data_IF_759419157251
#
_entry.id   IF_759419157251
#
_cell.length_a   1.000
_cell.length_b   1.000
_cell.length_c   1.000
_cell.angle_alpha   90.00
_cell.angle_beta   90.00
_cell.angle_gamma   90.00
#
_symmetry.space_group_name_H-M   'P 1'
#
loop_
_entity.id
_entity.type
_entity.pdbx_description
1 polymer ?
#
# COMPACT_ATOMS: atom_id res chain seq x y z
N UNK A 1 2.63 -50.02 -74.38
CA UNK A 1 3.10 -50.03 -73.09
C UNK A 1 2.11 -49.07 -72.91
N UNK A 2 1.02 -48.91 -71.76
CA UNK A 2 0.38 -47.99 -70.86
C UNK A 2 0.89 -46.68 -70.65
N UNK A 3 0.33 -45.37 -71.05
CA UNK A 3 -0.48 -44.61 -69.94
C UNK A 3 -1.60 -44.83 -69.54
N UNK A 4 -1.75 -45.07 -68.26
CA UNK A 4 -3.22 -45.37 -67.38
C UNK A 4 -3.67 -43.50 -67.27
N UNK A 5 -4.97 -43.57 -67.15
CA UNK A 5 -6.14 -42.78 -66.78
C UNK A 5 -5.93 -41.89 -65.55
N UNK A 6 -6.22 -41.03 -65.53
CA UNK A 6 -7.12 -40.61 -64.47
C UNK A 6 -8.46 -39.37 -64.94
N UNK A 7 -9.51 -39.24 -64.70
CA UNK A 7 -10.38 -38.16 -65.22
C UNK A 7 -10.53 -37.58 -63.14
N UNK A 8 -9.90 -36.02 -63.15
CA UNK A 8 -9.87 -35.32 -61.92
C UNK A 8 -11.43 -35.37 -61.79
N UNK A 9 -11.86 -35.94 -60.62
CA UNK A 9 -14.05 -35.45 -61.07
C UNK A 9 -13.29 -34.01 -59.84
N UNK A 10 -14.16 -32.73 -60.28
CA UNK A 10 -14.01 -31.23 -59.46
C UNK A 10 -14.93 -31.86 -58.21
N UNK A 11 -14.47 -32.00 -56.48
CA UNK A 11 -15.38 -32.05 -55.72
C UNK A 11 -15.17 -30.42 -55.58
N UNK A 12 -16.06 -29.54 -55.73
CA UNK A 12 -16.19 -28.14 -54.97
C UNK A 12 -16.28 -28.47 -53.60
N UNK A 13 -15.38 -28.09 -53.00
CA UNK A 13 -15.82 -28.23 -51.19
C UNK A 13 -16.11 -26.98 -51.11
N UNK A 14 -17.22 -26.49 -50.93
CA UNK A 14 -17.62 -25.65 -50.47
C UNK A 14 -17.06 -25.73 -48.93
N UNK A 15 -16.15 -24.49 -49.08
CA UNK A 15 -15.45 -23.84 -48.01
C UNK A 15 -17.19 -23.36 -47.19
N UNK A 16 -17.52 -24.03 -46.48
CA UNK A 16 -18.74 -23.45 -45.18
C UNK A 16 -17.29 -22.49 -44.39
N UNK A 17 -17.40 -21.40 -44.76
CA UNK A 17 -16.87 -20.42 -43.63
C UNK A 17 -17.48 -21.04 -42.13
N UNK A 18 -16.47 -21.11 -41.46
CA UNK A 18 -16.34 -21.31 -40.04
C UNK A 18 -17.92 -20.55 -39.65
N UNK A 19 -19.22 -21.27 -39.35
CA UNK A 19 -20.60 -20.81 -38.69
C UNK A 19 -20.30 -19.65 -38.00
N UNK A 20 -20.57 -18.38 -37.84
CA UNK A 20 -20.44 -16.94 -37.04
C UNK A 20 -20.19 -18.01 -35.49
N UNK A 21 -19.05 -18.01 -34.60
CA UNK A 21 -19.12 -17.92 -33.37
C UNK A 21 -20.09 -17.01 -32.83
N UNK A 22 -21.60 -17.87 -32.28
CA UNK A 22 -22.57 -17.09 -31.75
C UNK A 22 -21.94 -16.35 -30.91
N UNK A 23 -21.91 -15.19 -31.02
CA UNK A 23 -21.10 -13.02 -30.26
C UNK A 23 -22.48 -13.93 -28.81
N UNK A 24 -23.15 -14.30 -28.49
CA UNK A 24 -23.96 -14.38 -26.93
C UNK A 24 -25.27 -14.42 -27.25
N UNK A 25 -25.68 -14.75 -25.94
CA UNK A 25 -27.64 -14.56 -25.85
C UNK A 25 -27.60 -13.40 -24.58
N UNK A 26 -28.89 -13.11 -25.55
CA UNK A 26 -29.73 -11.91 -24.48
C UNK A 26 -30.94 -12.90 -24.05
N UNK A 27 -31.52 -12.37 -22.48
CA UNK A 27 -32.40 -12.81 -21.50
C UNK A 27 -32.94 -12.14 -20.60
N UNK A 28 -33.81 -12.08 -19.98
CA UNK A 28 -34.37 -11.41 -19.38
C UNK A 28 -34.55 -12.30 -17.58
N UNK A 29 -33.58 -11.67 -16.73
CA UNK A 29 -33.51 -12.73 -14.98
C UNK A 29 -34.55 -11.81 -14.42
N UNK A 30 -35.80 -11.88 -14.25
CA UNK A 30 -36.81 -10.64 -13.72
C UNK A 30 -36.78 -9.63 -14.57
N UNK A 31 -36.46 -8.45 -13.92
CA UNK A 31 -35.84 -6.98 -14.91
C UNK A 31 -34.96 -6.95 -15.24
N UNK A 32 -33.87 -7.10 -14.70
CA UNK A 32 -32.49 -7.59 -15.40
C UNK A 32 -32.18 -8.38 -17.00
N UNK A 33 -31.69 -7.22 -17.70
CA UNK A 33 -31.58 -7.72 -19.05
C UNK A 33 -29.89 -7.81 -18.98
N UNK A 34 -29.72 -9.47 -19.25
CA UNK A 34 -28.46 -10.47 -19.24
C UNK A 34 -27.72 -10.72 -20.31
N UNK A 35 -26.81 -10.10 -20.84
CA UNK A 35 -26.13 -10.51 -21.78
C UNK A 35 -24.73 -11.68 -21.44
N UNK A 36 -24.89 -13.04 -21.86
CA UNK A 36 -24.20 -13.84 -21.79
C UNK A 36 -23.39 -13.97 -23.32
N UNK A 37 -21.99 -13.87 -23.17
CA UNK A 37 -21.36 -14.46 -24.22
C UNK A 37 -20.82 -15.91 -24.55
N UNK A 38 -20.43 -16.58 -25.68
CA UNK A 38 -20.46 -17.68 -26.00
C UNK A 38 -18.64 -18.02 -25.80
N UNK A 39 -18.70 -19.26 -24.63
CA UNK A 39 -17.57 -19.95 -24.43
C UNK A 39 -16.10 -20.00 -25.84
N UNK A 40 -14.98 -18.94 -25.71
CA UNK A 40 -14.41 -19.06 -26.66
C UNK A 40 -14.08 -18.21 -27.27
N UNK A 41 -15.11 -17.05 -27.39
CA UNK A 41 -15.35 -15.93 -28.32
C UNK A 41 -14.91 -14.31 -27.62
N UNK A 42 -14.29 -13.95 -28.54
CA UNK A 42 -13.60 -12.40 -27.97
C UNK A 42 -15.08 -11.63 -28.72
N UNK A 43 -15.62 -11.52 -27.38
CA UNK A 43 -16.74 -10.56 -27.47
C UNK A 43 -16.72 -9.01 -27.00
N UNK A 44 -17.10 -8.10 -27.64
CA UNK A 44 -16.82 -6.59 -27.95
C UNK A 44 -18.36 -5.74 -27.18
N UNK A 45 -19.80 -6.55 -26.68
CA UNK A 45 -20.58 -5.42 -26.82
C UNK A 45 -20.82 -3.70 -26.13
N UNK A 46 -21.31 -3.53 -26.96
CA UNK A 46 -21.66 -1.65 -26.88
C UNK A 46 -23.19 -1.84 -26.58
N UNK A 47 -23.34 -0.92 -25.23
CA UNK A 47 -24.31 -0.58 -24.68
C UNK A 47 -25.01 1.01 -25.16
N UNK A 48 -26.22 1.34 -25.46
CA UNK A 48 -26.28 2.29 -25.60
C UNK A 48 -28.27 2.82 -25.15
N UNK A 49 -28.45 3.48 -26.06
CA UNK A 49 -30.19 3.68 -25.63
C UNK A 49 -30.45 4.27 -27.00
N UNK A 50 -31.43 4.04 -27.56
CA UNK A 50 -32.30 4.48 -29.27
C UNK A 50 -33.43 5.30 -28.69
N UNK A 51 -33.56 6.34 -29.98
CA UNK A 51 -34.59 7.41 -30.00
C UNK A 51 -35.91 6.79 -29.54
N UNK A 52 -36.58 5.82 -29.56
CA UNK A 52 -37.43 5.43 -28.67
C UNK A 52 -37.65 4.79 -27.56
N UNK A 53 -36.43 4.93 -26.81
CA UNK A 53 -36.20 4.71 -25.43
C UNK A 53 -35.98 2.84 -25.03
N UNK A 54 -35.53 2.39 -26.11
CA UNK A 54 -35.24 1.00 -25.99
C UNK A 54 -33.55 1.01 -25.32
N UNK A 55 -33.08 0.25 -24.64
CA UNK A 55 -31.73 -0.24 -24.66
C UNK A 55 -31.27 -0.80 -26.19
N UNK A 56 -29.95 -0.38 -26.35
CA UNK A 56 -29.69 -1.03 -27.48
C UNK A 56 -28.22 -1.89 -26.71
N UNK A 57 -27.84 -2.83 -27.68
CA UNK A 57 -26.77 -4.07 -27.70
C UNK A 57 -26.61 -4.05 -29.11
N UNK A 58 -25.07 -3.37 -29.28
CA UNK A 58 -24.60 -4.05 -31.12
C UNK A 58 -23.50 -4.75 -30.50
N UNK A 59 -23.46 -5.93 -30.66
CA UNK A 59 -22.59 -7.24 -31.16
C UNK A 59 -23.25 -8.05 -32.21
N UNK A 60 -22.49 -8.82 -32.76
CA UNK A 60 -23.30 -9.85 -34.18
C UNK A 60 -23.40 -11.11 -33.74
N UNK A 61 -24.73 -11.42 -34.05
CA UNK A 61 -25.40 -12.49 -33.82
C UNK A 61 -25.40 -13.06 -32.69
N UNK A 62 -26.18 -12.24 -31.73
CA UNK A 62 -27.03 -12.56 -30.50
C UNK A 62 -27.98 -13.26 -30.72
N UNK A 63 -28.51 -13.71 -30.31
CA UNK A 63 -29.75 -15.06 -29.97
C UNK A 63 -30.43 -13.97 -29.09
N UNK A 64 -31.38 -13.35 -29.73
CA UNK A 64 -32.40 -12.51 -29.03
C UNK A 64 -33.21 -12.96 -27.61
N UNK A 65 -33.21 -11.84 -26.90
CA UNK A 65 -34.48 -12.12 -25.61
C UNK A 65 -36.54 -11.63 -26.22
N UNK A 66 -37.06 -12.35 -25.12
CA UNK A 66 -38.12 -11.78 -25.54
C UNK A 66 -38.26 -11.09 -25.90
N UNK A 67 -38.87 -10.07 -26.72
CA UNK A 67 -39.65 -8.80 -26.54
C UNK A 67 -38.29 -7.85 -27.03
N UNK A 68 -37.08 -8.47 -27.29
CA UNK A 68 -35.70 -7.60 -28.64
C UNK A 68 -36.20 -7.67 -29.74
N UNK A 69 -35.71 -6.80 -30.85
CA UNK A 69 -35.62 -6.91 -31.97
C UNK A 69 -34.37 -6.66 -32.50
N UNK A 70 -33.82 -6.94 -33.68
CA UNK A 70 -32.81 -6.46 -34.38
C UNK A 70 -32.30 -5.78 -35.57
N UNK A 71 -32.13 -5.19 -35.75
CA UNK A 71 -31.39 -4.14 -36.55
C UNK A 71 -30.37 -3.50 -36.84
N UNK A 72 -29.53 -4.42 -37.27
CA UNK A 72 -27.86 -3.96 -36.34
C UNK A 72 -27.09 -4.05 -35.64
N UNK A 73 -28.06 -3.61 -34.69
CA UNK A 73 -27.97 -3.75 -33.26
C UNK A 73 -29.38 -4.21 -32.59
N UNK A 74 -29.08 -5.18 -31.48
CA UNK A 74 -30.29 -5.40 -30.31
C UNK A 74 -30.88 -4.06 -29.67
N UNK A 75 -32.02 -4.18 -30.09
CA UNK A 75 -33.40 -3.00 -29.21
C UNK A 75 -34.17 -3.86 -28.55
N UNK A 76 -33.67 -3.72 -27.06
CA UNK A 76 -34.54 -4.50 -25.95
C UNK A 76 -35.08 -3.07 -25.00
N UNK A 77 -36.75 -3.70 -24.87
CA UNK A 77 -36.71 -3.13 -23.52
C UNK A 77 -36.48 -2.86 -22.51
N UNK A 78 -36.45 -1.56 -22.29
CA UNK A 78 -35.80 -0.75 -21.19
C UNK A 78 -35.90 -1.89 -19.76
N UNK A 79 -34.75 -1.91 -19.08
CA UNK A 79 -35.02 -2.93 -18.01
C UNK A 79 -34.60 -2.16 -16.90
N UNK A 80 -34.61 -2.51 -15.46
CA UNK A 80 -34.27 -2.12 -14.37
C UNK A 80 -32.71 -2.30 -14.09
N UNK A 81 -31.72 -3.39 -14.65
CA UNK A 81 -30.30 -3.19 -14.36
C UNK A 81 -29.85 -3.93 -15.64
N UNK A 82 -28.88 -3.90 -16.20
CA UNK A 82 -27.85 -4.91 -17.10
C UNK A 82 -26.76 -5.78 -16.56
N UNK A 83 -26.54 -6.69 -16.74
CA UNK A 83 -25.79 -7.33 -16.22
C UNK A 83 -25.26 -8.05 -17.82
N UNK A 84 -23.71 -8.22 -17.88
CA UNK A 84 -22.63 -8.72 -18.75
C UNK A 84 -22.25 -9.22 -18.03
N UNK A 85 -22.17 -10.93 -19.11
CA UNK A 85 -21.35 -11.83 -18.70
C UNK A 85 -20.62 -12.26 -19.68
N UNK A 86 -19.11 -11.94 -19.77
CA UNK A 86 -18.37 -12.06 -21.18
C UNK A 86 -17.19 -13.20 -21.12
N UNK A 87 -17.27 -13.62 -19.95
CA UNK A 87 -16.88 -15.69 -20.53
C UNK A 87 -15.74 -15.60 -20.13
N UNK A 88 -14.60 -16.51 -21.09
CA UNK A 88 -13.80 -16.99 -20.73
C UNK A 88 -12.67 -16.32 -21.99
N UNK A 89 -12.79 -15.52 -22.73
CA UNK A 89 -12.53 -14.54 -23.92
C UNK A 89 -11.53 -13.58 -23.64
N UNK A 90 -10.65 -13.14 -24.60
CA UNK A 90 -10.00 -11.40 -24.36
C UNK A 90 -11.02 -10.27 -24.42
N UNK A 91 -12.24 -9.81 -23.60
CA UNK A 91 -13.23 -9.66 -23.55
C UNK A 91 -13.00 -7.75 -23.93
N UNK A 92 -14.06 -7.25 -24.44
CA UNK A 92 -13.87 -5.34 -24.15
C UNK A 92 -15.98 -5.27 -23.55
N UNK A 93 -15.53 -4.70 -22.86
CA UNK A 93 -17.16 -3.74 -23.11
C UNK A 93 -17.43 -2.22 -23.43
N UNK A 94 -18.44 -1.79 -24.11
CA UNK A 94 -18.09 -0.42 -23.97
C UNK A 94 -19.89 0.13 -24.08
N UNK A 95 -19.70 1.49 -23.44
CA UNK A 95 -21.09 2.09 -23.45
C UNK A 95 -21.13 3.76 -23.98
N UNK A 96 -21.98 3.94 -25.08
CA UNK A 96 -21.78 5.06 -25.60
C UNK A 96 -22.93 6.07 -25.01
N UNK A 97 -22.26 7.62 -25.43
CA UNK A 97 -22.65 8.75 -24.85
C UNK A 97 -24.23 8.58 -24.59
N UNK A 98 -25.28 8.06 -25.26
CA UNK A 98 -26.50 7.81 -24.76
C UNK A 98 -26.76 7.10 -23.91
N UNK A 99 -25.98 6.06 -23.08
CA UNK A 99 -26.13 5.19 -21.93
C UNK A 99 -27.05 5.89 -21.14
N UNK A 100 -28.06 5.05 -20.45
CA UNK A 100 -29.03 6.13 -19.12
C UNK A 100 -28.14 6.79 -18.42
N UNK A 101 -28.11 7.45 -17.85
CA UNK A 101 -27.45 7.64 -16.82
C UNK A 101 -28.13 7.08 -15.36
N UNK A 102 -29.29 6.62 -15.19
CA UNK A 102 -29.87 6.10 -14.22
C UNK A 102 -30.23 4.33 -14.16
N UNK A 103 -29.48 3.51 -15.31
CA UNK A 103 -29.80 2.10 -15.56
C UNK A 103 -28.23 1.41 -15.18
N UNK A 104 -28.27 1.11 -13.65
CA UNK A 104 -26.75 0.29 -13.44
C UNK A 104 -27.16 -0.71 -13.65
N UNK A 105 -25.19 -0.99 -14.22
CA UNK A 105 -24.53 -2.13 -15.38
C UNK A 105 -23.91 -2.95 -14.46
N UNK A 106 -23.27 -4.36 -14.19
CA UNK A 106 -22.91 -5.48 -13.70
C UNK A 106 -22.60 -5.83 -15.15
N UNK A 107 -20.65 -5.67 -14.74
CA UNK A 107 -20.18 -6.08 -15.90
C UNK A 107 -18.63 -7.53 -15.18
N UNK A 108 -19.06 -8.66 -15.59
CA UNK A 108 -18.52 -9.85 -15.29
C UNK A 108 -17.28 -10.30 -16.38
N UNK A 109 -16.01 -9.74 -16.52
CA UNK A 109 -14.88 -10.27 -17.27
C UNK A 109 -15.15 -11.79 -17.53
N UNK A 110 -14.51 -12.39 -16.61
CA UNK A 110 -14.75 -13.71 -16.20
C UNK A 110 -13.30 -14.87 -16.15
N UNK A 111 -12.82 -15.40 -17.33
CA UNK A 111 -11.50 -16.09 -17.89
C UNK A 111 -11.19 -15.12 -18.72
N UNK A 112 -9.54 -14.89 -18.77
CA UNK A 112 -9.33 -14.03 -20.15
C UNK A 112 -8.59 -12.24 -19.49
N UNK A 113 -8.34 -11.91 -20.51
CA UNK A 113 -7.59 -10.74 -20.31
C UNK A 113 -8.68 -10.04 -20.90
N UNK A 114 -9.03 -9.23 -19.80
CA UNK A 114 -10.47 -8.40 -20.11
C UNK A 114 -9.88 -6.86 -19.90
N UNK A 115 -11.16 -6.24 -20.59
CA UNK A 115 -10.92 -4.71 -20.56
C UNK A 115 -12.54 -4.20 -20.15
N UNK A 116 -12.93 -4.06 -18.76
CA UNK A 116 -13.81 -3.76 -18.59
C UNK A 116 -13.98 -2.19 -17.97
N UNK A 117 -15.24 -1.36 -18.79
CA UNK A 117 -15.35 -0.15 -18.84
C UNK A 117 -16.59 0.44 -18.42
N UNK A 118 -17.00 1.87 -17.26
CA UNK A 118 -18.60 2.22 -17.98
C UNK A 118 -18.51 3.19 -18.39
N UNK A 119 -19.26 4.11 -18.58
CA UNK A 119 -20.05 5.17 -19.02
C UNK A 119 -21.06 5.89 -18.14
N UNK A 120 -20.54 7.09 -16.89
CA UNK A 120 -21.52 7.70 -16.48
C UNK A 120 -21.79 7.85 -15.42
N UNK A 121 -22.37 7.81 -14.45
CA UNK A 121 -22.58 8.81 -12.79
C UNK A 121 -23.34 7.53 -12.03
N UNK A 122 -23.36 6.51 -12.00
CA UNK A 122 -24.47 5.31 -11.31
C UNK A 122 -23.12 4.41 -11.09
N UNK A 123 -23.35 4.34 -9.91
CA UNK A 123 -22.41 2.92 -9.02
C UNK A 123 -22.90 1.70 -10.00
N UNK A 124 -21.21 1.04 -10.32
CA UNK A 124 -21.06 0.05 -11.03
C UNK A 124 -20.54 -0.67 -10.23
N UNK A 125 -20.64 -1.96 -11.04
CA UNK A 125 -19.95 -3.21 -10.45
C UNK A 125 -18.99 -3.87 -11.67
N UNK A 126 -17.81 -3.85 -11.86
CA UNK A 126 -16.76 -4.75 -12.48
C UNK A 126 -16.34 -5.48 -11.66
N UNK A 127 -15.93 -6.87 -12.22
CA UNK A 127 -15.30 -8.21 -12.10
C UNK A 127 -14.58 -8.18 -13.08
N UNK A 128 -12.91 -8.45 -12.91
CA UNK A 128 -12.17 -9.20 -14.42
C UNK A 128 -12.20 -10.47 -14.00
N UNK A 129 -12.17 -11.04 -12.83
CA UNK A 129 -11.96 -12.26 -12.96
C UNK A 129 -10.81 -13.25 -12.56
N UNK A 130 -10.27 -14.05 -13.85
CA UNK A 130 -9.26 -14.49 -14.23
C UNK A 130 -8.26 -14.08 -15.01
N UNK A 131 -7.16 -13.62 -15.01
CA UNK A 131 -6.25 -12.73 -16.17
C UNK A 131 -5.40 -12.09 -16.02
N UNK A 132 -5.15 -10.92 -16.61
CA UNK A 132 -4.49 -9.73 -16.58
C UNK A 132 -5.81 -8.49 -16.87
N UNK A 133 -6.76 -7.85 -16.20
CA UNK A 133 -7.78 -7.03 -16.59
C UNK A 133 -7.58 -6.00 -16.32
N UNK A 134 -7.85 -5.19 -17.60
CA UNK A 134 -8.21 -3.39 -17.23
C UNK A 134 -9.40 -3.15 -16.81
N UNK A 135 -9.39 -2.58 -15.66
CA UNK A 135 -10.96 -1.95 -15.12
C UNK A 135 -11.06 -0.26 -14.78
N UNK A 136 -12.12 0.21 -15.24
CA UNK A 136 -12.32 1.68 -15.03
C UNK A 136 -13.38 2.14 -15.00
N UNK A 137 -13.95 2.50 -13.83
CA UNK A 137 -15.07 3.27 -13.00
C UNK A 137 -15.30 4.50 -13.44
N UNK A 138 -14.63 5.33 -13.60
CA UNK A 138 -15.32 7.09 -14.25
C UNK A 138 -14.94 7.64 -13.17
N UNK A 139 -16.85 7.77 -13.03
CA UNK A 139 -17.25 8.94 -12.24
C UNK A 139 -18.55 8.17 -11.11
N UNK A 140 -18.40 8.82 -9.74
CA UNK A 140 -19.45 8.05 -8.93
C UNK A 140 -18.47 6.74 -7.92
N UNK A 141 -19.39 5.77 -7.14
CA UNK A 141 -19.02 5.53 -6.80
C UNK A 141 -19.28 3.49 -6.80
N UNK A 142 -17.90 3.20 -7.30
CA UNK A 142 -17.96 2.53 -8.01
C UNK A 142 -17.66 0.83 -7.02
N UNK A 143 -17.39 -0.37 -7.93
CA UNK A 143 -17.15 -1.66 -6.87
C UNK A 143 -16.49 -2.14 -7.83
N UNK A 144 -15.00 -2.29 -7.59
CA UNK A 144 -13.96 -2.77 -9.24
C UNK A 144 -13.41 -4.08 -8.08
N UNK A 145 -13.59 -5.40 -9.09
CA UNK A 145 -13.00 -6.33 -8.83
C UNK A 145 -11.79 -6.68 -9.40
N UNK A 146 -10.40 -6.48 -9.13
CA UNK A 146 -9.62 -7.43 -10.34
C UNK A 146 -10.00 -9.01 -10.92
N UNK A 147 -9.07 -10.11 -9.47
CA UNK A 147 -9.61 -11.13 -9.61
C UNK A 147 -8.14 -12.27 -9.11
N UNK A 148 -8.08 -12.72 -10.36
CA UNK A 148 -6.69 -13.26 -9.99
C UNK A 148 -6.00 -12.82 -11.21
N UNK A 149 -4.68 -12.38 -11.30
CA UNK A 149 -3.30 -12.14 -11.97
C UNK A 149 -3.21 -10.76 -12.16
N UNK A 150 -2.09 -10.38 -13.47
CA UNK A 150 -1.64 -8.82 -12.77
C UNK A 150 -2.77 -7.63 -13.52
N UNK A 151 -3.72 -7.11 -12.44
CA UNK A 151 -4.61 -6.36 -13.19
C UNK A 151 -4.13 -4.83 -12.81
N UNK A 152 -4.92 -4.14 -13.44
CA UNK A 152 -5.22 -2.50 -13.84
C UNK A 152 -6.17 -1.57 -13.47
N UNK A 153 -5.99 -0.93 -12.64
CA UNK A 153 -7.66 -0.92 -12.09
C UNK A 153 -7.62 0.74 -11.30
N UNK A 154 -8.55 1.19 -12.30
CA UNK A 154 -8.99 2.74 -12.04
C UNK A 154 -10.22 3.35 -11.31
N UNK A 155 -10.16 3.98 -10.54
CA UNK A 155 -11.60 4.07 -10.00
C UNK A 155 -12.25 5.15 -10.59
N UNK A 156 -11.24 6.45 -10.87
CA UNK A 156 -11.12 7.98 -11.56
C UNK A 156 -11.94 8.25 -10.17
N UNK A 157 -12.89 8.60 -9.94
CA UNK A 157 -13.49 9.44 -8.88
C UNK A 157 -15.18 9.44 -8.59
N UNK A 158 -15.34 9.31 -7.20
CA UNK A 158 -16.32 8.71 -6.63
C UNK A 158 -15.56 7.92 -5.66
N UNK A 159 -16.64 7.58 -4.29
CA UNK A 159 -15.96 6.67 -3.57
C UNK A 159 -15.88 5.37 -3.65
N UNK A 160 -15.11 5.03 -4.25
CA UNK A 160 -14.81 3.44 -4.97
C UNK A 160 -14.20 2.42 -3.96
N UNK A 161 -15.12 1.02 -4.35
CA UNK A 161 -14.72 -0.02 -3.68
C UNK A 161 -13.60 -1.05 -4.24
N UNK A 162 -12.12 -1.08 -4.32
CA UNK A 162 -11.02 -1.83 -5.05
C UNK A 162 -10.75 -2.74 -4.19
N UNK A 163 -10.65 -4.16 -4.40
CA UNK A 163 -10.33 -5.29 -4.79
C UNK A 163 -9.50 -5.90 -5.46
N UNK A 164 -8.15 -5.44 -5.43
CA UNK A 164 -7.42 -6.05 -6.91
C UNK A 164 -7.56 -7.37 -6.37
N UNK A 165 -6.98 -7.97 -5.71
CA UNK A 165 -6.72 -9.63 -5.52
C UNK A 165 -5.58 -10.21 -5.40
N UNK A 166 -5.57 -11.47 -6.37
CA UNK A 166 -4.24 -12.12 -6.33
C UNK A 166 -3.60 -11.57 -7.66
N UNK A 167 -2.51 -11.34 -7.21
CA UNK A 167 -1.69 -10.93 -8.55
C UNK A 167 -0.09 -9.79 -8.17
N UNK A 168 0.38 -8.86 -8.93
CA UNK A 168 1.24 -7.84 -9.04
C UNK A 168 0.07 -6.76 -9.15
N UNK A 169 -1.03 -5.90 -8.83
CA UNK A 169 -1.97 -5.37 -9.32
C UNK A 169 -1.47 -3.92 -9.14
N UNK A 170 -1.70 -3.03 -10.15
CA UNK A 170 -2.08 -1.36 -10.67
C UNK A 170 -2.75 -0.76 -9.85
N UNK A 171 -2.89 0.33 -9.07
CA UNK A 171 -4.21 0.65 -8.21
C UNK A 171 -4.00 2.27 -9.27
N UNK A 172 -5.12 3.17 -9.57
CA UNK A 172 -4.67 4.82 -9.09
C UNK A 172 -6.86 4.28 -8.88
N UNK A 173 -6.92 4.90 -7.74
CA UNK A 173 -8.27 4.88 -6.87
C UNK A 173 -8.72 6.28 -6.96
N UNK A 174 -8.17 7.45 -7.56
CA UNK A 174 -8.45 8.61 -7.95
C UNK A 174 -7.96 9.69 -8.97
N UNK A 175 -8.57 10.68 -9.26
CA UNK A 175 -7.67 11.58 -10.14
C UNK A 175 -8.02 12.91 -9.09
N UNK A 176 -7.16 13.54 -9.32
CA UNK A 176 -6.88 15.28 -8.80
C UNK A 176 -8.31 16.30 -9.20
N UNK A 177 -8.98 15.91 -10.26
CA UNK A 177 -9.80 16.75 -10.20
C UNK A 177 -11.54 16.07 -9.72
N UNK A 178 -11.22 13.99 -8.95
CA UNK A 178 -12.52 14.56 -8.56
C UNK A 178 -12.17 13.34 -7.94
N UNK A 179 -11.39 13.59 -6.09
CA UNK A 179 -10.88 12.90 -5.41
C UNK A 179 -12.20 12.43 -4.31
N UNK A 180 -11.69 11.09 -4.03
CA UNK A 180 -12.75 10.34 -3.59
C UNK A 180 -12.26 10.01 -1.77
N UNK A 181 -13.32 8.63 -1.50
CA UNK A 181 -12.95 8.56 -0.10
C UNK A 181 -12.56 6.92 -0.36
N UNK A 182 -11.97 6.63 -0.73
CA UNK A 182 -11.58 5.23 -1.53
C UNK A 182 -11.40 3.60 -0.53
N UNK A 183 -11.89 2.87 -0.64
CA UNK A 183 -11.61 1.50 0.33
C UNK A 183 -10.37 0.95 -0.75
N UNK A 184 -9.29 1.02 -0.57
CA UNK A 184 -8.14 -0.08 -1.75
C UNK A 184 -7.31 -0.80 -0.87
N UNK A 185 -7.87 -2.08 -1.72
CA UNK A 185 -6.96 -3.30 -0.93
C UNK A 185 -6.44 -4.27 -2.75
N UNK A 186 -5.18 -4.16 -2.33
CA UNK A 186 -4.51 -5.04 -3.43
C UNK A 186 -4.70 -6.14 -2.86
N UNK A 187 -3.81 -6.69 -1.89
CA UNK A 187 -4.54 -8.15 -1.68
C UNK A 187 -2.92 -9.11 -2.18
N UNK A 188 -2.99 -10.75 -1.96
CA UNK A 188 -1.80 -11.25 -2.01
C UNK A 188 -1.24 -10.77 -3.49
N UNK A 189 -0.03 -9.99 -3.02
CA UNK A 189 0.54 -9.45 -4.52
C UNK A 189 1.91 -8.80 -3.87
N UNK A 190 2.22 -8.56 -4.94
CA UNK A 190 3.16 -6.92 -4.71
C UNK A 190 2.73 -5.96 -5.27
N UNK A 191 1.74 -5.40 -4.74
CA UNK A 191 0.92 -4.37 -5.54
C UNK A 191 0.90 -2.84 -5.36
N UNK A 192 0.56 -2.01 -6.65
CA UNK A 192 1.15 -0.75 -6.88
C UNK A 192 0.24 -0.10 -6.79
N UNK A 193 -0.27 1.09 -5.72
CA UNK A 193 -0.83 2.56 -5.83
C UNK A 193 0.19 3.48 -6.44
N UNK A 194 -0.53 3.70 -7.71
CA UNK A 194 -0.10 5.00 -8.19
C UNK A 194 -0.69 5.94 -8.33
N UNK A 195 -1.07 6.40 -7.06
CA UNK A 195 -2.20 7.81 -6.93
C UNK A 195 -1.59 9.00 -6.91
N UNK A 196 -2.28 9.69 -6.99
CA UNK A 196 -2.20 11.33 -6.68
C UNK A 196 -1.61 11.97 -7.41
N UNK A 197 -2.16 12.09 -9.07
CA UNK A 197 -1.41 12.65 -10.07
C UNK A 197 -1.45 14.08 -9.93
N UNK A 198 -0.56 14.57 -11.03
CA UNK A 198 -0.24 16.73 -10.79
C UNK A 198 -1.19 17.05 -11.73
N UNK A 199 -2.27 17.86 -11.83
CA UNK A 199 -2.55 19.05 -12.32
C UNK A 199 -1.51 19.72 -12.96
N UNK A 200 -1.00 19.91 -14.35
CA UNK A 200 -0.39 20.50 -14.90
C UNK A 200 0.16 22.15 -14.38
N UNK A 201 0.11 22.58 -13.29
CA UNK A 201 0.06 23.68 -12.31
C UNK A 201 0.50 23.67 -10.82
N UNK A 202 1.06 24.64 -10.67
CA UNK A 202 2.33 25.17 -9.52
C UNK A 202 1.56 24.77 -8.20
N UNK A 203 0.63 24.10 -7.93
CA UNK A 203 -0.05 23.77 -6.25
C UNK A 203 -0.53 22.45 -6.33
N UNK A 204 0.74 21.69 -5.96
CA UNK A 204 0.45 19.61 -5.54
C UNK A 204 0.19 19.24 -3.83
N UNK A 205 -0.77 19.36 -3.65
CA UNK A 205 -0.95 19.34 -2.09
C UNK A 205 -0.52 18.05 -1.62
N UNK A 206 0.41 18.16 -0.33
CA UNK A 206 0.76 16.57 0.15
C UNK A 206 -0.04 16.06 0.49
N UNK A 207 -0.22 14.32 0.12
CA UNK A 207 -0.37 13.53 0.56
C UNK A 207 -0.30 13.29 1.56
N UNK A 208 -1.20 11.95 2.58
CA UNK A 208 -1.04 11.02 3.44
C UNK A 208 -1.29 9.47 3.40
N UNK A 209 -0.67 8.87 3.76
CA UNK A 209 -0.59 7.16 3.50
C UNK A 209 -0.03 7.06 4.96
N UNK A 210 -1.10 5.95 5.23
CA UNK A 210 -0.13 5.24 6.22
C UNK A 210 -0.54 3.55 6.66
N UNK A 211 -1.20 2.88 5.26
CA UNK A 211 -0.99 1.51 5.15
C UNK A 211 -1.32 0.64 6.18
N UNK A 212 -2.41 1.08 7.35
CA UNK A 212 -2.91 0.94 8.11
C UNK A 212 -4.14 0.13 8.85
N UNK A 213 -5.19 0.25 7.31
CA UNK A 213 -6.78 -0.24 7.19
C UNK A 213 -7.01 1.13 8.04
N UNK A 214 -7.01 2.00 8.33
CA UNK A 214 -7.52 3.13 8.48
C UNK A 214 -7.91 4.27 7.45
N UNK A 215 -9.61 4.80 7.00
CA UNK A 215 -9.76 5.77 6.66
C UNK A 215 -9.35 6.91 6.87
N UNK A 216 -8.06 7.28 6.69
CA UNK A 216 -6.92 8.47 6.69
C UNK A 216 -5.96 9.02 5.82
N UNK A 217 -6.31 8.29 4.80
CA UNK A 217 -5.18 8.38 3.53
C UNK A 217 -5.24 9.49 2.68
N UNK A 218 -4.91 9.87 1.84
CA UNK A 218 -5.32 10.44 0.59
C UNK A 218 -4.71 12.11 0.99
N UNK A 219 -5.64 13.09 0.30
CA UNK A 219 -4.92 14.86 0.07
C UNK A 219 -6.31 15.25 1.46
N UNK A 220 -5.76 15.10 2.28
CA UNK A 220 -6.72 15.48 3.84
C UNK A 220 -7.09 16.64 3.81
N UNK A 221 -6.30 17.69 3.06
CA UNK A 221 -6.53 18.98 2.75
C UNK A 221 -7.74 19.25 2.21
N UNK A 222 -7.93 18.28 0.90
CA UNK A 222 -9.45 18.32 0.65
C UNK A 222 -10.39 17.79 0.97
N UNK A 223 -10.26 17.02 2.04
CA UNK A 223 -11.19 16.23 2.83
C UNK A 223 -11.05 14.99 2.61
N UNK A 224 -10.45 14.22 1.60
CA UNK A 224 -9.94 12.84 1.30
C UNK A 224 -9.63 11.86 2.40
N UNK A 225 -10.22 11.23 2.37
CA UNK A 225 -9.72 9.87 3.51
C UNK A 225 -9.92 8.51 3.16
N UNK A 226 -9.18 8.01 2.20
CA UNK A 226 -9.24 6.80 1.64
C UNK A 226 -8.60 5.99 2.91
N UNK A 227 -8.85 4.29 2.60
CA UNK A 227 -8.18 3.13 3.61
C UNK A 227 -7.36 2.53 2.57
N UNK A 228 -6.29 2.67 2.27
CA UNK A 228 -5.27 1.95 1.93
C UNK A 228 -4.65 0.70 3.07
N UNK A 229 -4.74 -0.47 1.95
CA UNK A 229 -4.57 -1.71 2.56
C UNK A 229 -3.93 -2.86 1.97
N UNK A 230 -2.65 -3.61 2.15
CA UNK A 230 -2.13 -5.13 1.52
C UNK A 230 -1.52 -4.14 0.27
N UNK A 231 -1.04 -3.56 -0.14
CA UNK A 231 0.04 -2.35 -0.49
C UNK A 231 1.05 -2.70 -0.41
N UNK A 232 2.09 -2.69 -1.03
CA UNK A 232 3.99 -2.93 -0.85
C UNK A 232 4.51 -1.87 -2.29
N UNK A 233 3.68 -1.16 -2.61
CA UNK A 233 4.58 0.25 -3.17
C UNK A 233 3.49 1.43 -3.52
N UNK A 234 4.20 2.14 -3.49
CA UNK A 234 3.70 3.53 -3.23
C UNK A 234 4.50 4.36 -4.49
N UNK A 235 3.81 4.57 -5.51
CA UNK A 235 3.90 5.70 -6.47
C UNK A 235 3.56 6.95 -5.92
N UNK A 236 4.51 7.84 -5.47
CA UNK A 236 3.52 9.29 -5.49
C UNK A 236 4.35 10.01 -6.16
N UNK A 237 3.50 11.10 -6.80
CA UNK A 237 3.99 12.51 -7.81
C UNK A 237 4.12 13.87 -7.01
N UNK A 238 3.56 13.66 -6.03
CA UNK A 238 3.61 14.94 -4.75
C UNK A 238 4.37 14.67 -3.48
N UNK A 239 4.64 15.78 -2.77
CA UNK A 239 5.35 15.32 -1.22
C UNK A 239 4.27 14.88 -0.59
N UNK A 240 5.13 13.98 0.79
CA UNK A 240 3.77 13.69 1.48
C UNK A 240 4.01 12.72 2.54
N UNK A 241 3.42 12.47 3.72
CA UNK A 241 3.94 11.65 4.80
C UNK A 241 3.38 9.79 4.34
N UNK A 242 4.38 9.15 3.99
CA UNK A 242 4.09 7.52 3.55
C UNK A 242 4.89 6.62 4.82
N UNK A 243 3.82 5.70 4.84
CA UNK A 243 4.13 4.81 6.22
C UNK A 243 3.82 3.83 5.56
N UNK A 244 4.81 3.23 6.12
CA UNK A 244 4.91 1.89 5.61
C UNK A 244 4.07 0.37 6.68
N UNK A 245 4.15 -0.74 6.51
CA UNK A 245 3.51 -1.28 7.18
C UNK A 245 4.84 -2.26 8.37
N UNK A 246 4.32 -3.71 8.33
CA UNK A 246 5.82 -4.44 8.98
C UNK A 246 6.47 -5.39 8.21
N UNK A 247 5.85 -5.11 6.81
CA UNK A 247 6.20 -5.81 5.38
C UNK A 247 7.11 -5.23 4.99
N UNK A 248 7.55 -5.60 3.46
CA UNK A 248 8.70 -4.97 2.70
C UNK A 248 8.03 -4.05 2.08
N UNK A 249 8.32 -2.86 2.52
CA UNK A 249 7.65 -1.76 1.20
C UNK A 249 8.50 -0.41 0.49
N UNK A 250 8.17 -0.04 -0.53
CA UNK A 250 8.75 0.34 -1.72
C UNK A 250 7.95 2.05 -2.13
N UNK A 251 8.22 2.72 -1.69
CA UNK A 251 8.00 3.91 -1.35
C UNK A 251 8.61 4.85 -2.22
N UNK A 252 8.26 5.66 -3.89
CA UNK A 252 9.04 6.21 -4.95
C UNK A 252 8.00 7.47 -5.07
N UNK A 253 9.14 8.60 -4.57
CA UNK A 253 8.21 9.79 -4.65
C UNK A 253 8.61 10.34 -5.87
N UNK A 254 8.23 10.38 -7.47
CA UNK A 254 8.67 11.42 -8.75
C UNK A 254 8.20 13.03 -8.44
N UNK A 255 8.56 13.58 -7.52
CA UNK A 255 8.42 15.29 -7.45
C UNK A 255 8.83 15.68 -8.60
N UNK A 256 7.90 16.31 -9.10
CA UNK A 256 8.38 16.64 -10.40
C UNK A 256 8.52 18.25 -10.52
N UNK A 257 7.67 18.73 -9.46
CA UNK A 257 7.44 20.44 -9.24
C UNK A 257 7.44 21.37 -8.31
N UNK A 258 8.13 21.41 -7.64
CA UNK A 258 7.78 22.69 -6.77
C UNK A 258 7.43 22.09 -5.16
N UNK A 259 8.01 20.94 -5.13
CA UNK A 259 6.74 19.93 -4.05
C UNK A 259 7.54 20.45 -2.93
N UNK A 260 6.78 19.90 -1.51
CA UNK A 260 7.44 20.52 -0.51
C UNK A 260 8.56 19.14 -0.04
N UNK A 261 8.73 19.11 1.47
CA UNK A 261 9.89 18.25 2.51
C UNK A 261 8.48 16.98 2.42
N UNK A 262 9.25 15.83 2.14
CA UNK A 262 8.71 14.09 2.28
C UNK A 262 8.84 14.09 4.04
N UNK A 263 8.19 12.91 4.21
CA UNK A 263 8.30 12.29 5.34
C UNK A 263 8.05 10.47 5.03
N UNK A 264 9.01 9.71 4.83
CA UNK A 264 9.41 8.76 4.13
C UNK A 264 9.44 7.65 5.47
N UNK A 265 8.22 6.69 5.63
CA UNK A 265 8.88 5.49 7.41
C UNK A 265 8.57 4.39 6.61
N UNK A 266 9.33 3.51 6.76
CA UNK A 266 9.45 1.82 6.26
C UNK A 266 8.93 1.23 7.13
N UNK A 267 8.97 1.85 8.67
CA UNK A 267 8.40 1.02 9.92
C UNK A 267 8.84 -0.25 9.96
N UNK A 268 8.98 -1.41 9.26
CA UNK A 268 9.72 -2.77 9.59
C UNK A 268 9.85 -3.47 8.23
N UNK A 269 10.17 -4.02 7.80
CA UNK A 269 11.17 -5.18 7.11
C UNK A 269 11.75 -4.31 5.91
N UNK A 270 12.29 -5.29 4.59
CA UNK A 270 13.33 -4.49 4.26
C UNK A 270 12.67 -3.24 3.01
N UNK A 271 12.94 -2.60 3.17
CA UNK A 271 12.10 -1.19 2.42
C UNK A 271 13.36 -0.65 1.25
N UNK A 272 12.60 -0.01 0.84
CA UNK A 272 12.91 0.55 -0.40
C UNK A 272 12.47 2.14 -0.31
N UNK A 273 13.25 3.19 0.53
CA UNK A 273 12.62 4.15 0.46
C UNK A 273 12.94 5.79 -0.63
N UNK A 274 12.57 6.10 -1.07
CA UNK A 274 13.24 6.91 -2.42
C UNK A 274 12.17 8.40 -2.38
N UNK A 275 12.93 9.70 -2.00
CA UNK A 275 12.41 10.90 -1.89
C UNK A 275 13.04 11.91 -2.68
N UNK A 276 12.44 12.98 -2.95
CA UNK A 276 12.24 13.95 -3.88
C UNK A 276 13.23 14.81 -3.64
N UNK A 277 13.71 16.13 -4.22
CA UNK A 277 14.55 16.98 -4.10
C UNK A 277 14.54 18.01 -3.05
N UNK A 278 13.89 17.91 -2.03
CA UNK A 278 13.58 18.79 -0.89
C UNK A 278 14.07 18.31 0.50
N UNK A 279 13.87 18.96 1.27
CA UNK A 279 14.57 18.69 2.69
C UNK A 279 13.83 17.49 3.73
N UNK A 280 13.83 16.15 3.35
CA UNK A 280 13.44 15.31 3.22
C UNK A 280 13.80 14.79 4.97
N UNK A 281 12.53 13.67 5.50
CA UNK A 281 12.94 12.78 6.60
C UNK A 281 12.47 11.63 6.18
N UNK A 282 13.50 10.65 6.02
CA UNK A 282 13.40 9.22 5.88
C UNK A 282 14.19 8.00 7.41
N UNK A 283 13.11 7.49 7.71
CA UNK A 283 13.52 6.14 8.56
C UNK A 283 13.66 4.67 8.47
N UNK A 284 14.10 4.38 7.94
CA UNK A 284 13.85 2.98 7.32
C UNK A 284 13.04 1.98 8.45
N UNK A 285 13.33 1.77 9.89
CA UNK A 285 12.81 0.66 10.44
C UNK A 285 13.91 0.14 10.92
N UNK A 286 13.32 -0.99 11.46
CA UNK A 286 14.02 -2.69 11.73
C UNK A 286 13.85 -3.48 10.11
N UNK A 287 15.13 -3.81 9.30
CA UNK A 287 15.50 -4.61 8.17
C UNK A 287 16.58 -3.90 7.54
N UNK A 288 17.03 -4.54 6.88
CA UNK A 288 17.87 -3.95 5.79
C UNK A 288 17.59 -3.11 4.55
N UNK A 289 17.32 -1.71 4.82
CA UNK A 289 16.88 -1.02 3.87
C UNK A 289 17.55 -0.52 3.03
N UNK A 290 17.07 -0.07 1.76
CA UNK A 290 17.75 1.04 1.21
C UNK A 290 16.69 2.42 0.95
N UNK A 291 17.63 3.25 1.43
CA UNK A 291 17.29 4.50 1.36
C UNK A 291 18.09 5.79 0.53
N UNK A 292 17.31 6.63 -0.68
CA UNK A 292 17.97 7.44 -1.20
C UNK A 292 17.25 8.78 -1.25
N UNK A 293 18.01 9.72 -0.51
CA UNK A 293 16.88 10.71 0.24
C UNK A 293 16.87 11.97 -0.82
N UNK A 294 17.73 11.98 -2.26
CA UNK A 294 17.67 12.75 -3.37
C UNK A 294 18.31 13.89 -3.00
N UNK A 295 18.25 14.97 -3.41
CA UNK A 295 18.89 16.31 -3.35
C UNK A 295 17.84 17.23 -1.94
N UNK A 296 18.64 18.03 -0.91
CA UNK A 296 17.89 19.08 -0.10
C UNK A 296 18.64 18.58 1.16
N UNK A 297 18.19 19.17 2.03
CA UNK A 297 19.12 18.96 3.47
C UNK A 297 18.40 18.27 4.20
N UNK A 298 18.92 16.57 4.08
CA UNK A 298 17.95 15.61 4.49
C UNK A 298 17.88 15.02 6.19
N UNK A 299 17.21 14.57 6.37
CA UNK A 299 17.35 13.43 7.56
C UNK A 299 16.91 12.33 7.40
N UNK A 300 18.39 11.57 7.56
CA UNK A 300 18.15 9.93 7.17
C UNK A 300 17.96 9.13 8.29
N UNK A 301 17.51 8.33 9.42
CA UNK A 301 17.80 7.12 10.12
C UNK A 301 17.88 5.71 8.92
N UNK A 302 18.74 5.10 9.08
CA UNK A 302 18.34 3.40 9.04
C UNK A 302 17.70 2.81 9.20
N UNK A 303 18.37 2.39 10.83
CA UNK A 303 17.46 1.77 11.75
C UNK A 303 18.40 0.49 12.11
N UNK A 304 17.62 -0.29 13.05
CA UNK A 304 17.95 -1.70 12.96
C UNK A 304 18.56 -3.05 12.30
N UNK A 305 19.47 -2.84 11.40
CA UNK A 305 19.89 -3.52 10.56
C UNK A 305 21.11 -3.54 9.26
N UNK A 306 21.28 -3.91 8.42
CA UNK A 306 22.66 -3.65 7.21
C UNK A 306 21.72 -2.69 6.07
N UNK A 307 21.77 -1.65 6.62
CA UNK A 307 21.03 -0.64 5.29
C UNK A 307 21.92 0.06 4.51
N UNK A 308 21.71 0.76 3.45
CA UNK A 308 22.20 0.96 2.27
C UNK A 308 21.74 2.39 2.02
N UNK A 309 22.00 3.54 2.39
CA UNK A 309 22.30 4.69 2.47
C UNK A 309 22.60 5.87 1.65
N UNK A 310 21.81 6.40 0.88
CA UNK A 310 22.28 7.44 -0.25
C UNK A 310 21.87 8.47 0.43
N UNK A 311 22.02 9.70 0.96
CA UNK A 311 21.76 11.05 1.39
C UNK A 311 21.45 12.08 0.45
N UNK A 312 22.29 11.86 -0.61
CA UNK A 312 22.31 12.89 -1.50
C UNK A 312 22.50 12.27 -3.05
N UNK A 313 21.85 12.70 -3.88
CA UNK A 313 21.47 12.42 -5.24
C UNK A 313 23.10 13.13 -5.91
N UNK A 314 23.34 11.62 -6.89
CA UNK A 314 24.98 12.04 -7.14
C UNK A 314 24.02 13.18 -8.60
N UNK A 315 25.52 14.23 -9.06
CA UNK A 315 25.07 14.19 -10.32
C UNK A 315 24.97 13.94 -11.65
N UNK A 316 24.78 12.60 -11.72
CA UNK A 316 24.50 11.82 -12.50
C UNK A 316 22.87 11.43 -13.01
N UNK A 317 22.21 11.49 -11.31
CA UNK A 317 20.52 11.64 -11.18
C UNK A 317 19.99 13.07 -12.02
N UNK A 318 21.01 14.26 -12.45
CA UNK A 318 20.67 15.61 -13.10
C UNK A 318 20.14 14.86 -14.12
N UNK A 319 18.86 14.23 -14.54
CA UNK A 319 18.19 13.77 -15.92
C UNK A 319 18.28 14.96 -16.78
N UNK A 320 17.83 15.12 -18.27
CA UNK A 320 17.74 16.01 -19.51
C UNK A 320 16.69 17.14 -19.42
N UNK A 321 15.56 16.60 -18.69
CA UNK A 321 14.12 16.95 -17.78
C UNK A 321 14.92 18.09 -17.08
N UNK A 322 15.44 17.86 -16.30
CA UNK A 322 15.77 19.15 -14.99
C UNK A 322 16.37 20.07 -15.44
N UNK A 323 15.36 20.94 -15.82
CA UNK A 323 15.96 22.42 -15.59
C UNK A 323 16.03 23.11 -14.63
N UNK A 324 15.78 22.18 -13.85
CA UNK A 324 15.99 22.84 -12.02
C UNK A 324 17.32 22.26 -11.08
N UNK A 325 18.19 21.94 -11.29
CA UNK A 325 19.43 21.12 -10.63
C UNK A 325 20.08 22.75 -10.14
N UNK A 326 19.14 23.80 -9.43
CA UNK A 326 18.34 24.80 -8.91
C UNK A 326 19.06 24.83 -7.27
N UNK A 327 18.93 23.49 -6.79
CA UNK A 327 18.80 23.34 -4.79
C UNK A 327 19.93 23.07 -5.15
N UNK A 328 21.19 23.87 -4.09
CA UNK A 328 22.68 23.43 -3.98
C UNK A 328 22.31 21.94 -3.46
N UNK A 329 23.56 21.24 -3.38
CA UNK A 329 24.10 19.99 -3.07
C UNK A 329 23.52 20.11 -1.24
N UNK A 330 22.96 18.84 -0.71
CA UNK A 330 22.45 18.93 0.73
C UNK A 330 23.66 19.45 1.96
N UNK A 331 23.17 19.33 3.27
CA UNK A 331 24.12 19.33 4.08
C UNK A 331 23.26 18.17 5.42
N UNK A 332 23.67 16.89 5.07
CA UNK A 332 22.53 16.20 5.34
C UNK A 332 23.03 15.35 6.35
N UNK A 333 22.20 14.60 7.32
CA UNK A 333 22.41 14.30 8.47
C UNK A 333 21.77 12.82 8.75
N UNK A 334 22.47 11.74 8.60
CA UNK A 334 22.66 10.21 8.42
C UNK A 334 22.83 10.10 10.41
N UNK A 335 21.88 8.99 10.81
CA UNK A 335 22.22 8.84 11.79
C UNK A 335 21.61 7.03 11.24
N UNK A 336 23.08 6.06 11.49
CA UNK A 336 22.73 4.65 11.53
C UNK A 336 23.92 4.42 12.29
N UNK A 337 23.33 4.24 13.54
CA UNK A 337 24.40 3.42 14.72
C UNK A 337 23.33 3.22 15.72
N UNK A 338 23.02 1.90 15.17
CA UNK A 338 22.46 0.68 15.95
C UNK A 338 23.20 -0.79 15.99
N UNK A 339 24.40 -0.71 15.98
CA UNK A 339 25.21 -1.90 15.91
C UNK A 339 25.81 -3.07 15.54
N UNK A 340 24.90 -2.15 13.85
CA UNK A 340 25.01 -3.32 12.65
C UNK A 340 26.03 -2.65 11.99
N UNK A 341 26.54 -3.37 10.71
CA UNK A 341 27.12 -2.91 9.62
C UNK A 341 26.67 -2.19 8.45
N UNK A 342 26.73 -0.85 7.86
CA UNK A 342 25.86 -0.12 7.22
C UNK A 342 26.95 0.15 5.89
N UNK A 343 25.87 0.76 5.02
CA UNK A 343 26.39 1.47 4.09
C UNK A 343 26.17 2.88 3.45
N UNK A 344 27.21 3.31 3.82
CA UNK A 344 26.38 5.22 3.68
C UNK A 344 27.27 5.71 3.42
N UNK A 345 26.65 6.47 1.86
CA UNK A 345 27.22 8.14 1.10
C UNK A 345 26.27 9.10 1.17
N UNK A 346 27.29 9.89 1.81
CA UNK A 346 26.35 11.42 1.68
C UNK A 346 26.62 11.91 0.72
N UNK A 347 27.65 11.58 -0.21
CA UNK A 347 27.16 12.75 -1.44
C UNK A 347 27.77 13.63 -1.38
N UNK A 348 27.41 14.94 -1.94
CA UNK A 348 28.47 16.72 -1.77
C UNK A 348 27.22 17.24 -0.60
N UNK A 349 28.01 17.92 -0.09
CA UNK A 349 27.38 18.51 1.03
C UNK A 349 28.76 19.05 2.00
N UNK A 350 27.97 19.80 3.12
CA UNK A 350 28.77 19.73 4.40
C UNK A 350 27.64 18.87 5.12
N UNK A 351 28.09 17.56 5.30
CA UNK A 351 27.37 16.54 5.56
C UNK A 351 27.90 15.64 6.75
N UNK A 352 26.56 15.47 7.99
CA UNK A 352 27.37 14.85 8.97
C UNK A 352 26.05 13.51 9.39
N UNK A 353 27.35 12.72 9.75
CA UNK A 353 26.73 11.26 9.55
C UNK A 353 27.13 10.64 11.42
N UNK A 354 26.64 10.40 11.87
CA UNK A 354 26.29 9.16 13.10
C UNK A 354 26.46 7.89 13.02
N UNK A 355 27.23 7.26 13.04
CA UNK A 355 27.68 5.93 13.18
C UNK A 355 28.40 5.23 14.34
N UNK A 356 28.71 3.92 13.54
CA UNK A 356 29.67 2.98 14.57
C UNK A 356 30.56 2.38 13.76
N UNK A 357 31.53 2.12 14.56
CA UNK A 357 32.78 1.85 13.87
C UNK A 357 33.09 0.75 12.86
N UNK A 358 31.86 -0.03 12.87
CA UNK A 358 31.59 -1.40 11.65
C UNK A 358 31.49 -0.58 10.42
N UNK A 359 30.73 0.55 9.98
CA UNK A 359 30.06 1.01 8.86
C UNK A 359 31.37 1.39 7.62
N UNK A 360 30.32 1.63 6.78
CA UNK A 360 31.57 1.73 5.45
C UNK A 360 30.60 3.14 5.17
N UNK A 361 31.58 4.40 5.33
CA UNK A 361 31.20 5.33 5.40
C UNK A 361 31.87 6.16 3.95
N UNK A 362 31.12 6.89 3.10
CA UNK A 362 32.10 7.61 1.90
C UNK A 362 31.65 8.94 2.16
N UNK A 363 32.06 10.18 1.66
CA UNK A 363 31.71 11.27 0.86
C UNK A 363 30.97 12.11 2.36
N UNK A 364 30.83 11.71 3.84
CA UNK A 364 30.79 12.41 4.70
C UNK A 364 31.64 13.41 4.85
N UNK A 365 31.62 15.18 5.40
CA UNK A 365 32.55 16.22 6.02
C UNK A 365 32.87 15.64 7.27
N UNK A 366 31.84 15.59 8.62
CA UNK A 366 31.76 15.31 9.51
C UNK A 366 30.87 13.99 9.82
N UNK A 367 32.15 12.94 10.30
CA UNK A 367 31.65 11.41 10.96
C UNK A 367 31.98 11.83 12.04
N UNK A 368 30.88 11.77 13.13
CA UNK A 368 30.96 10.71 14.39
C UNK A 368 30.58 9.04 14.82
N UNK A 369 32.17 8.85 15.04
CA UNK A 369 32.41 7.28 14.67
C UNK A 369 32.31 6.77 16.41
N UNK A 370 31.44 6.14 16.61
CA UNK A 370 31.11 5.71 18.13
C UNK A 370 32.88 4.64 17.84
N UNK A 371 33.41 4.92 18.41
CA UNK A 371 35.06 4.07 18.90
C UNK A 371 34.76 2.46 19.22
N UNK A 372 35.31 1.51 18.13
CA UNK A 372 35.35 0.75 18.32
C UNK A 372 36.28 0.30 20.32
N UNK A 373 35.02 -0.30 20.60
CA UNK A 373 35.47 -0.67 22.59
C UNK A 373 36.91 -2.06 21.99
N UNK A 374 38.17 -1.91 21.53
CA UNK A 374 39.17 -3.29 22.21
C UNK A 374 39.54 -3.25 23.43
N UNK A 375 38.50 -4.23 24.43
CA UNK A 375 38.85 -4.52 25.33
C UNK A 375 39.49 -6.26 25.33
N UNK A 376 40.28 -6.42 26.45
CA UNK A 376 41.28 -7.28 25.56
C UNK A 376 40.81 -8.80 25.59
N UNK A 377 40.76 -9.92 24.23
CA UNK A 377 40.77 -11.39 24.39
C UNK A 377 40.57 -11.93 25.76
N UNK A 378 39.56 -12.45 26.20
CA UNK A 378 39.67 -13.86 27.07
C UNK A 378 37.83 -14.54 26.13
N UNK A 379 38.53 -16.09 26.21
CA UNK A 379 38.31 -16.50 24.61
C UNK A 379 36.60 -17.22 24.40
N UNK A 380 36.35 -17.54 23.34
CA UNK A 380 35.34 -18.22 23.15
C UNK A 380 34.66 -19.15 24.15
N UNK A 381 33.60 -18.52 24.79
CA UNK A 381 32.53 -19.06 25.77
C UNK A 381 30.90 -18.56 25.32
N UNK A 382 30.12 -19.17 24.60
CA UNK A 382 29.10 -19.45 24.10
C UNK A 382 28.08 -18.66 25.68
N UNK A 383 27.65 -16.95 25.10
CA UNK A 383 26.83 -16.47 25.70
C UNK A 383 26.12 -15.85 25.09
N UNK A 384 24.82 -15.72 25.02
CA UNK A 384 23.34 -15.11 24.08
C UNK A 384 24.00 -14.06 23.95
N UNK A 385 23.77 -13.14 23.58
CA UNK A 385 23.19 -11.32 23.74
C UNK A 385 21.95 -11.37 24.57
N UNK A 386 21.90 -10.35 25.41
CA UNK A 386 20.62 -10.08 26.33
C UNK A 386 20.34 -8.76 26.10
N UNK A 387 18.84 -9.02 25.30
CA UNK A 387 17.92 -8.15 25.40
C UNK A 387 18.04 -6.90 26.76
N UNK A 388 18.41 -5.39 26.22
CA UNK A 388 18.46 -4.26 26.65
C UNK A 388 16.46 -4.06 27.19
N UNK A 389 15.75 -4.62 28.16
CA UNK A 389 14.35 -3.88 28.24
C UNK A 389 14.28 -2.76 28.66
N UNK A 390 13.09 -2.42 28.75
CA UNK A 390 12.69 -1.13 28.96
C UNK A 390 13.25 -0.22 30.75
N UNK A 391 13.74 0.76 30.15
CA UNK A 391 14.21 1.50 30.87
C UNK A 391 13.36 1.85 32.75
N UNK A 392 13.59 1.29 33.39
CA UNK A 392 12.57 1.50 34.83
C UNK A 392 13.07 1.96 35.94
N UNK A 393 12.57 3.51 36.57
CA UNK A 393 12.85 3.95 37.46
C UNK A 393 11.82 3.42 39.12
N UNK A 394 11.64 3.65 40.18
CA UNK A 394 11.25 3.56 41.34
C UNK A 394 11.65 4.32 42.51
N UNK A 395 10.64 4.67 42.94
CA UNK A 395 10.96 5.73 44.26
C UNK A 395 9.84 5.63 45.09
N UNK A 396 9.90 5.28 46.36
CA UNK A 396 9.10 5.30 47.76
C UNK A 396 8.83 6.80 48.25
N UNK A 397 7.68 6.73 48.34
CA UNK A 397 6.99 7.95 49.07
C UNK A 397 5.79 7.34 50.04
N UNK A 398 6.44 7.14 51.26
CA UNK A 398 5.25 6.74 52.43
C UNK A 398 5.13 5.28 52.45
N UNK A 399 3.62 4.98 51.80
CA UNK A 399 3.08 3.94 52.05
C UNK A 399 2.68 3.46 50.35
N UNK A 400 3.64 4.51 49.70
CA UNK A 400 3.34 4.20 47.80
C UNK A 400 4.57 4.25 47.11
N UNK A 401 4.82 3.25 46.02
CA UNK A 401 5.67 2.70 45.46
C UNK A 401 5.68 4.24 44.13
N UNK A 402 6.43 4.62 43.76
CA UNK A 402 5.61 5.29 42.09
C UNK A 402 6.89 4.95 41.51
N UNK A 403 6.36 4.30 40.44
CA UNK A 403 7.08 3.84 39.12
C UNK A 403 7.19 4.08 37.82
N UNK A 404 7.79 4.53 37.18
CA UNK A 404 8.01 5.09 35.97
C UNK A 404 8.95 3.87 35.08
N UNK A 405 7.82 3.86 33.93
CA UNK A 405 8.70 2.69 32.77
C UNK A 405 8.44 3.45 31.28
N UNK A 406 9.39 3.90 30.95
CA UNK A 406 9.97 4.47 29.20
C UNK A 406 9.00 3.18 28.49
N UNK A 407 8.43 3.44 27.62
CA UNK A 407 7.66 2.53 26.14
C UNK A 407 7.96 3.68 25.02
N UNK A 408 8.81 2.79 24.36
CA UNK A 408 9.13 3.33 22.78
C UNK A 408 7.81 3.65 21.96
N UNK A 409 6.62 2.99 21.89
CA UNK A 409 5.28 3.05 21.35
C UNK A 409 4.11 2.71 22.62
N UNK A 410 3.26 2.76 21.82
CA UNK A 410 1.80 1.95 22.71
C UNK A 410 2.36 0.61 23.57
N UNK A 411 1.77 0.96 24.45
CA UNK A 411 2.40 -0.18 25.49
C UNK A 411 1.18 -0.61 26.40
N UNK A 412 0.90 -1.78 27.80
CA UNK A 412 0.67 -1.73 28.61
C UNK A 412 1.46 -2.51 29.75
N UNK A 413 1.84 -1.41 30.37
CA UNK A 413 2.51 -2.03 31.30
C UNK A 413 2.10 -2.23 33.01
N UNK A 414 2.30 -3.42 33.33
CA UNK A 414 1.93 -4.04 34.58
C UNK A 414 3.22 -4.35 35.51
N UNK A 415 3.24 -3.51 36.83
CA UNK A 415 3.74 -3.89 38.09
C UNK A 415 3.22 -4.44 39.24
N UNK A 416 4.22 -5.19 39.81
CA UNK A 416 3.94 -6.30 41.12
C UNK A 416 4.66 -6.34 41.73
N UNK A 417 4.33 -5.53 43.22
CA UNK A 417 5.36 -5.75 44.42
C UNK A 417 5.27 -7.17 45.17
N UNK A 418 6.47 -7.78 45.39
CA UNK A 418 6.24 -9.30 45.70
C UNK A 418 7.42 -8.44 46.93
N UNK A 419 6.81 -9.16 48.19
CA UNK A 419 7.92 -9.87 49.84
C UNK A 419 7.88 -10.86 50.02
N UNK A 420 8.62 -11.94 50.24
CA UNK A 420 8.77 -12.82 50.84
C UNK A 420 7.62 -14.34 49.65
N UNK A 421 7.90 -13.96 48.39
CA UNK A 421 6.90 -14.69 47.64
C UNK A 421 5.10 -13.86 47.64
N UNK A 422 5.06 -13.24 48.64
CA UNK A 422 3.60 -12.66 48.29
C UNK A 422 3.33 -11.20 47.88
N UNK A 423 2.39 -11.14 47.16
CA UNK A 423 2.26 -9.90 46.32
C UNK A 423 1.78 -8.81 47.20
N UNK A 424 2.28 -7.54 47.57
CA UNK A 424 1.90 -6.87 48.20
C UNK A 424 1.25 -5.42 47.60
N UNK A 425 1.40 -5.41 46.59
CA UNK A 425 1.20 -3.92 45.70
C UNK A 425 0.82 -4.63 43.99
N UNK A 426 0.42 -3.79 43.43
CA UNK A 426 -0.19 -4.32 41.90
C UNK A 426 -0.74 -2.89 41.31
N UNK A 427 0.12 -2.43 40.21
CA UNK A 427 -0.87 -1.26 39.32
C UNK A 427 -0.55 -1.86 37.98
N UNK A 428 -1.63 -1.16 36.48
CA UNK A 428 -0.96 -1.19 35.63
C UNK A 428 -1.39 0.04 34.95
N UNK A 429 -1.09 0.74 33.54
CA UNK A 429 -1.35 1.67 33.09
C UNK A 429 -1.05 1.00 31.20
N UNK A 430 -2.27 1.33 30.56
CA UNK A 430 -1.75 1.60 29.07
C UNK A 430 -1.38 3.10 28.88
N UNK A 431 -0.79 3.14 27.68
CA UNK A 431 -0.29 4.01 27.09
C UNK A 431 -0.45 3.92 25.30
N UNK A 432 -1.09 4.76 24.93
CA UNK A 432 -1.22 4.45 23.25
C UNK A 432 -0.75 5.10 22.15
N UNK A 433 0.41 5.49 23.13
CA UNK A 433 2.05 5.86 22.24
C UNK A 433 2.71 6.01 22.69
N UNK A 434 4.02 6.49 22.53
CA UNK A 434 5.60 6.60 22.90
C UNK A 434 5.08 7.42 24.66
N UNK A 435 6.16 6.79 25.28
CA UNK A 435 6.03 8.01 26.53
C UNK A 435 6.18 7.08 27.88
N UNK A 436 6.31 7.87 29.10
CA UNK A 436 6.48 7.36 30.49
C UNK A 436 5.08 6.88 31.26
N UNK A 437 5.08 5.84 31.04
CA UNK A 437 3.98 4.89 31.95
C UNK A 437 4.04 5.24 33.71
N UNK A 438 3.66 6.32 34.45
CA UNK A 438 3.83 6.94 35.66
C UNK A 438 2.87 5.78 36.23
N UNK A 439 3.32 4.87 36.91
CA UNK A 439 2.27 3.58 38.24
C UNK A 439 3.01 4.42 39.59
N UNK A 440 1.90 4.23 40.41
CA UNK A 440 1.47 3.71 42.16
C UNK A 440 1.06 2.66 42.67
N UNK A 441 1.94 1.73 43.08
CA UNK A 441 1.59 0.89 43.61
C UNK A 441 1.67 1.58 45.21
N UNK A 442 0.24 1.13 45.81
CA UNK A 442 0.11 0.84 47.23
C UNK A 442 0.25 -0.25 48.35
N UNK A 443 1.18 0.10 48.98
CA UNK A 443 1.62 -1.10 49.88
C UNK A 443 1.22 -0.91 51.74
N UNK A 444 1.31 -2.33 52.60
CA UNK A 444 1.13 -1.52 53.86
C UNK A 444 2.34 -1.32 54.87
N UNK A 445 2.24 -0.39 55.49
CA UNK A 445 3.61 0.07 55.96
C UNK A 445 4.33 -1.00 56.81
N UNK A 446 5.65 -1.34 56.36
CA UNK A 446 5.96 -2.74 56.77
C UNK A 446 7.11 -2.34 58.08
N UNK A 447 6.87 -2.86 59.18
CA UNK A 447 7.23 -2.63 60.91
C UNK A 447 8.76 -2.51 60.85
N UNK A 448 9.36 -2.63 59.58
CA UNK A 448 10.83 -2.26 59.86
C UNK A 448 11.05 -2.35 58.17
N UNK A 449 12.53 -2.14 57.79
CA UNK A 449 12.88 -2.05 56.35
C UNK A 449 12.58 -2.99 55.86
N UNK A 450 12.21 -3.61 54.86
CA UNK A 450 12.62 -4.97 53.84
C UNK A 450 12.43 -4.96 52.74
N UNK A 451 13.10 -5.82 52.26
CA UNK A 451 13.66 -6.27 50.72
C UNK A 451 12.19 -6.67 50.13
N UNK A 452 11.84 -6.16 48.74
CA UNK A 452 10.98 -6.51 47.80
C UNK A 452 11.55 -6.61 46.36
N UNK A 453 10.71 -7.53 45.77
CA UNK A 453 10.95 -7.35 44.40
C UNK A 453 10.08 -7.17 43.28
N UNK A 454 10.19 -5.98 42.69
CA UNK A 454 9.52 -4.91 42.05
C UNK A 454 9.07 -6.16 40.68
N UNK A 455 8.70 -6.81 40.34
CA UNK A 455 8.26 -7.58 38.38
C UNK A 455 7.68 -6.33 38.08
N UNK A 456 8.22 -6.16 36.41
CA UNK A 456 7.67 -5.13 35.12
C UNK A 456 7.62 -6.14 34.46
N UNK A 457 5.80 -6.39 33.63
CA UNK A 457 6.13 -6.48 32.37
C UNK A 457 5.68 -5.48 31.64
N UNK A 458 5.55 -5.74 30.20
CA UNK A 458 5.73 -4.23 29.57
C UNK A 458 5.22 -5.56 28.55
N UNK A 459 3.89 -4.76 27.89
CA UNK A 459 3.39 -5.72 26.20
C UNK A 459 2.65 -4.43 25.92
N UNK A 460 3.71 -4.60 24.04
CA UNK A 460 3.87 -3.70 23.11
C UNK A 460 3.69 -4.14 22.01
N UNK A 461 4.07 -3.72 20.77
CA UNK A 461 4.13 -4.47 19.57
C UNK A 461 4.92 -5.24 19.19
N UNK A 462 6.59 -4.89 19.69
CA UNK A 462 7.32 -5.89 19.87
C UNK A 462 7.48 -6.85 21.03
N UNK A 463 6.22 -7.34 21.47
CA UNK A 463 5.75 -8.23 22.43
C UNK A 463 6.38 -8.33 23.80
N UNK A 464 6.14 -9.34 24.66
CA UNK A 464 6.08 -9.21 25.89
C UNK A 464 7.40 -9.02 26.78
N UNK A 465 7.79 -8.01 27.14
CA UNK A 465 9.03 -8.15 27.90
C UNK A 465 9.03 -8.14 29.39
N UNK A 466 9.58 -8.81 30.28
CA UNK A 466 9.11 -8.65 31.48
C UNK A 466 10.72 -8.66 32.10
N UNK A 467 10.91 -7.36 32.99
CA UNK A 467 11.77 -7.79 33.87
C UNK A 467 11.92 -7.81 35.66
N UNK A 468 12.93 -7.86 36.84
CA UNK A 468 12.36 -7.24 38.07
C UNK A 468 14.05 -6.91 38.32
N UNK A 469 13.50 -6.14 39.46
CA UNK A 469 13.94 -5.20 40.09
C UNK A 469 14.31 -5.48 41.88
N UNK A 470 14.94 -5.70 42.95
CA UNK A 470 14.76 -5.55 44.16
C UNK A 470 15.23 -4.33 44.78
N UNK A 471 13.64 -3.58 45.38
CA UNK A 471 13.70 -2.47 45.82
C UNK A 471 13.29 -2.39 47.45
N UNK A 472 14.32 -1.46 48.08
CA UNK A 472 14.55 -1.48 49.62
C UNK A 472 12.90 -0.77 50.19
N UNK A 473 12.06 -1.11 50.64
CA UNK A 473 10.93 -0.78 51.47
C UNK A 473 11.09 -0.23 52.56
N UNK A 474 11.62 1.16 53.10
CA UNK A 474 11.70 1.30 54.56
C UNK A 474 10.04 1.92 55.49
N UNK A 475 10.64 1.91 56.51
CA UNK A 475 9.26 2.04 57.47
C UNK A 475 8.66 3.43 57.51
#
# INVERSE_FOLDING_TARGET
MTLKLSLLAATVVALLAPAAAQAGTLSYEGDTLVFKASDGAQDSPMLGMDDAGKLTISEEGLTLAPGCTYDYTAHCPMPARVRLELGDGDDWNSFASDYPDALPAEVLGGEGKDQLQTYGADNVTLDGGGGNDILKGWQSNDTLRGGTGDDEINGSGGNDHIEAGEGNDTLSPDTYYGPGNDYVDGGPGVDTVNDWTIPGNDYNPPVSLSMDGVANDGRLSAGEVDNVLNVEKVVSHVSGTLSGGEGNDDFDVWANLDEGNSTLLGNGGDDKLVAGDYQDTLDGGPGNDFINAGFGNDVVTGGPGQDTIQADATSASCGWYSYTCKIPFGNDVVNARDGEADTIDCGVGEDRAVVDAIDTVANCETVDKAGATTGPGAPAGNDKPAATGPKVTAKQKGTKLNVTVSCAGACKVKATLVVKRKTVGKASKTLLKAGDAKLTLKFKKPRKTVSATLKITVEGADGKTSTSKTVKLKR
#
